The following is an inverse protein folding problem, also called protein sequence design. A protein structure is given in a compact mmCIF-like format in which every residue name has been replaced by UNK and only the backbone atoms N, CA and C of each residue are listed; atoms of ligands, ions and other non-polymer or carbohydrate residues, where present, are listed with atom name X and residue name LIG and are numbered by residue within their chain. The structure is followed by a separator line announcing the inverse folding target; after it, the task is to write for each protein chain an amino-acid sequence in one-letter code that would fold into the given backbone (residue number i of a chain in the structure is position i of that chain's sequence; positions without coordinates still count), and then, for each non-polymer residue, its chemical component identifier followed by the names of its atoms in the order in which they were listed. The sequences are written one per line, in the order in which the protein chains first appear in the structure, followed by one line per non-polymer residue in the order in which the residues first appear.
data_IF_003264937130
#
_entry.id   IF_003264937130
#
_cell.length_a   1.000
_cell.length_b   1.000
_cell.length_c   1.000
_cell.angle_alpha   90.00
_cell.angle_beta   90.00
_cell.angle_gamma   90.00
#
_symmetry.space_group_name_H-M   'P 1'
#
loop_
_entity.id
_entity.type
_entity.pdbx_description
1 polymer ?
#
# COMPACT_ATOMS: atom_id res chain seq x y z
N UNK A 1 -4.86 -18.67 -15.59
CA UNK A 1 -5.77 -17.29 -15.73
C UNK A 1 -7.21 -17.42 -14.97
N UNK A 2 -7.38 -18.22 -15.05
CA UNK A 2 -9.44 -18.49 -14.40
C UNK A 2 -9.12 -17.60 -13.13
N UNK A 3 -8.33 -18.31 -12.08
CA UNK A 3 -8.11 -18.33 -10.70
C UNK A 3 -7.80 -16.89 -9.81
N UNK A 4 -6.78 -16.27 -11.32
CA UNK A 4 -6.40 -15.05 -10.90
C UNK A 4 -7.40 -13.85 -10.79
N UNK A 5 -8.40 -14.08 -12.59
CA UNK A 5 -9.17 -13.21 -12.67
C UNK A 5 -10.68 -13.32 -11.55
N UNK A 6 -10.77 -14.70 -11.14
CA UNK A 6 -11.48 -14.83 -9.93
C UNK A 6 -11.02 -14.40 -8.57
N UNK A 7 -9.99 -14.15 -8.10
CA UNK A 7 -9.57 -13.16 -6.94
C UNK A 7 -9.29 -12.18 -7.51
N UNK A 8 -9.25 -10.92 -8.64
CA UNK A 8 -9.27 -9.81 -8.97
C UNK A 8 -10.43 -9.81 -8.68
N UNK A 9 -12.00 -10.35 -8.94
CA UNK A 9 -13.08 -10.12 -8.80
C UNK A 9 -13.35 -9.77 -7.24
N UNK A 10 -13.45 -10.82 -6.43
CA UNK A 10 -13.57 -10.83 -5.33
C UNK A 10 -12.45 -9.52 -5.09
N UNK A 11 -11.67 -9.58 -4.84
CA UNK A 11 -10.59 -8.41 -4.11
C UNK A 11 -11.23 -7.20 -4.85
N UNK A 12 -11.65 -7.07 -6.17
CA UNK A 12 -12.25 -5.84 -6.26
C UNK A 12 -13.72 -5.23 -5.53
N UNK A 13 -14.82 -6.47 -5.25
CA UNK A 13 -15.64 -6.12 -4.97
C UNK A 13 -15.66 -5.62 -3.35
N UNK A 14 -14.59 -6.94 -2.78
CA UNK A 14 -14.37 -6.70 -1.45
C UNK A 14 -13.40 -5.14 -1.27
N UNK A 15 -12.68 -4.90 -2.09
CA UNK A 15 -11.98 -3.15 -2.42
C UNK A 15 -13.25 -2.06 -2.43
N UNK A 16 -13.84 -2.15 -3.27
CA UNK A 16 -15.52 -1.26 -3.33
C UNK A 16 -15.99 -1.05 -2.01
N UNK A 17 -15.94 -2.22 -1.20
CA UNK A 17 -16.99 -2.15 -0.19
C UNK A 17 -16.50 -1.59 0.92
N UNK A 18 -14.94 -2.43 1.27
CA UNK A 18 -14.07 -1.30 2.50
C UNK A 18 -13.78 0.09 1.96
N UNK A 19 -13.61 0.68 0.69
CA UNK A 19 -13.19 1.83 0.27
C UNK A 19 -14.91 2.84 0.84
N UNK A 20 -15.81 2.58 1.35
CA UNK A 20 -16.98 3.07 1.34
C UNK A 20 -16.53 3.79 3.22
N UNK A 21 -15.71 3.07 3.82
CA UNK A 21 -15.23 3.87 5.22
C UNK A 21 -14.67 4.65 5.57
N UNK A 22 -15.00 6.16 5.93
CA UNK A 22 -14.06 7.24 5.75
C UNK A 22 -13.05 6.49 7.52
N UNK A 23 -11.89 6.78 7.58
CA UNK A 23 -11.21 6.04 8.26
C UNK A 23 -10.61 7.76 9.14
N UNK A 24 -9.76 8.20 8.52
CA UNK A 24 -9.09 9.57 8.88
C UNK A 24 -8.85 10.85 7.62
N UNK A 25 -9.19 11.67 7.78
CA UNK A 25 -8.90 13.02 6.66
C UNK A 25 -7.62 12.87 6.53
N UNK A 26 -7.51 13.29 5.02
CA UNK A 26 -6.34 13.49 4.12
C UNK A 26 -6.32 15.21 4.08
N UNK A 27 -4.79 15.35 5.06
CA UNK A 27 -4.38 16.65 4.97
C UNK A 27 -3.76 17.53 3.67
N UNK A 28 -4.50 18.16 3.16
CA UNK A 28 -4.58 18.85 1.53
C UNK A 28 -5.54 18.15 0.73
N UNK A 29 -6.30 17.72 0.98
CA UNK A 29 -7.30 16.96 0.48
C UNK A 29 -8.52 17.26 0.79
N UNK A 30 -9.50 18.38 0.82
CA UNK A 30 -10.66 19.31 1.65
C UNK A 30 -11.93 17.82 0.80
N UNK A 31 -12.70 16.96 2.17
CA UNK A 31 -13.61 16.11 1.39
C UNK A 31 -12.75 14.60 1.22
N UNK A 32 -12.00 14.31 1.33
CA UNK A 32 -10.87 13.41 1.10
C UNK A 32 -11.03 12.63 2.10
N UNK A 33 -10.70 11.47 2.74
CA UNK A 33 -10.33 10.63 3.37
C UNK A 33 -9.97 9.25 3.21
N UNK A 34 -8.86 8.59 3.90
CA UNK A 34 -8.01 7.68 4.39
C UNK A 34 -9.38 6.42 4.62
N UNK A 35 -9.55 5.14 4.08
CA UNK A 35 -10.36 3.75 3.97
C UNK A 35 -9.86 3.03 4.85
N UNK A 36 -10.37 1.86 5.07
CA UNK A 36 -10.03 0.56 5.43
C UNK A 36 -9.27 -0.21 4.06
N UNK A 37 -9.33 0.55 2.76
CA UNK A 37 -8.76 -0.42 1.58
C UNK A 37 -7.07 0.33 1.83
N UNK A 38 -6.77 0.91 2.59
CA UNK A 38 -5.32 1.14 3.04
C UNK A 38 -4.89 -0.05 3.54
N UNK A 39 -5.37 -0.60 4.45
CA UNK A 39 -5.04 -2.05 4.42
C UNK A 39 -5.10 -3.27 3.49
N UNK A 40 -6.48 -3.32 2.72
CA UNK A 40 -6.29 -4.26 1.58
C UNK A 40 -5.59 -4.64 0.70
N UNK A 41 -5.50 -3.06 0.04
CA UNK A 41 -4.85 -2.49 -1.26
C UNK A 41 -3.72 -3.22 -1.58
N UNK A 42 -2.75 -3.11 -0.95
CA UNK A 42 -1.22 -3.59 -0.75
C UNK A 42 -1.58 -5.10 -0.69
N UNK A 43 -1.92 -5.73 0.17
CA UNK A 43 -2.49 -7.41 -0.22
C UNK A 43 -2.51 -8.07 -1.55
N UNK A 44 -3.18 -6.98 -2.50
CA UNK A 44 -3.14 -7.78 -3.99
C UNK A 44 -1.75 -8.02 -4.51
N UNK A 45 -0.75 -7.33 -3.93
CA UNK A 45 0.34 -8.04 -4.93
C UNK A 45 1.10 -8.94 -3.88
N UNK A 46 0.26 -9.30 -2.90
CA UNK A 46 1.21 -10.96 -2.37
C UNK A 46 0.05 -11.62 -2.66
N UNK A 47 -0.45 -11.51 -3.15
CA UNK A 47 -1.74 -12.83 -4.17
C UNK A 47 -1.44 -13.61 -5.44
N UNK A 48 -1.49 -11.84 -5.98
CA UNK A 48 -1.46 -11.68 -7.40
C UNK A 48 -0.01 -11.29 -8.29
N UNK A 49 1.29 -11.19 -7.62
CA UNK A 49 2.46 -10.72 -7.70
C UNK A 49 1.84 -9.37 -7.73
N UNK A 50 3.17 -8.65 -7.59
CA UNK A 50 3.19 -6.75 -7.90
C UNK A 50 2.89 -6.13 -8.82
N UNK A 51 3.49 -6.12 -10.06
CA UNK A 51 2.42 -5.69 -11.36
C UNK A 51 0.97 -6.15 -11.45
N UNK A 52 0.50 -7.52 -11.36
CA UNK A 52 -1.19 -7.38 -11.67
C UNK A 52 -1.68 -7.44 -9.91
N UNK A 53 -0.95 -7.31 -8.87
CA UNK A 53 -1.70 -7.07 -7.64
C UNK A 53 -2.13 -5.21 -7.87
N UNK A 54 -1.10 -4.45 -8.24
CA UNK A 54 -1.06 -2.78 -8.54
C UNK A 54 -2.13 -2.54 -9.93
N UNK A 55 -1.92 -2.84 -10.59
CA UNK A 55 -3.60 -2.82 -11.39
C UNK A 55 -4.76 -3.20 -10.90
N UNK A 56 -4.99 -4.22 -10.22
CA UNK A 56 -6.25 -4.58 -9.40
C UNK A 56 -6.48 -3.14 -8.26
N UNK A 57 -5.43 -2.75 -8.05
CA UNK A 57 -5.45 -1.32 -7.00
C UNK A 57 -6.25 -0.15 -7.59
N UNK A 58 -5.93 -0.35 -8.78
CA UNK A 58 -5.73 0.92 -9.73
C UNK A 58 -7.19 0.99 -10.58
N UNK A 59 -7.90 -0.07 -10.38
CA UNK A 59 -9.30 -0.26 -11.01
C UNK A 59 -10.35 -0.45 -9.76
N UNK A 60 -9.84 -0.82 -8.31
CA UNK A 60 -10.55 -0.27 -6.93
C UNK A 60 -10.88 1.10 -6.92
N UNK A 61 -10.06 1.43 -7.36
CA UNK A 61 -10.04 3.15 -6.83
C UNK A 61 -10.58 3.67 -8.24
N UNK A 62 -10.51 3.41 -8.81
CA UNK A 62 -11.21 3.98 -10.30
C UNK A 62 -12.44 3.72 -10.15
N UNK A 63 -12.78 2.82 -10.54
CA UNK A 63 -14.51 2.14 -10.20
C UNK A 63 -14.88 2.72 -9.06
N UNK A 64 -14.28 2.86 -7.75
CA UNK A 64 -15.16 3.23 -6.90
C UNK A 64 -15.17 4.92 -7.06
N UNK A 65 -14.19 5.56 -7.55
CA UNK A 65 -14.53 7.02 -8.03
C UNK A 65 -15.74 7.27 -8.71
N UNK A 66 -15.82 6.74 -10.09
CA UNK A 66 -16.79 5.92 -10.73
C UNK A 66 -18.12 6.03 -10.15
N UNK A 67 -18.27 5.09 -9.66
CA UNK A 67 -19.45 4.64 -8.81
C UNK A 67 -20.13 5.06 -8.13
N UNK A 68 -19.64 5.85 -7.36
CA UNK A 68 -19.69 7.13 -5.79
C UNK A 68 -19.42 8.28 -5.99
N UNK A 69 -19.94 8.94 -7.81
CA UNK A 69 -20.01 9.96 -8.29
C UNK A 69 -18.55 11.22 -7.62
N UNK A 70 -17.62 10.38 -7.63
CA UNK A 70 -16.33 11.84 -7.15
C UNK A 70 -15.91 12.04 -8.02
N UNK A 71 -16.05 13.69 -7.60
CA UNK A 71 -15.59 14.23 -8.66
C UNK A 71 -14.07 14.24 -8.85
N UNK A 72 -13.77 14.22 -10.44
CA UNK A 72 -12.14 13.67 -10.49
C UNK A 72 -11.15 15.24 -10.82
N UNK A 73 -11.07 15.66 -9.64
CA UNK A 73 -9.82 16.86 -9.78
C UNK A 73 -8.44 16.72 -9.55
N UNK A 74 -7.32 17.34 -9.28
CA UNK A 74 -6.39 16.75 -9.41
C UNK A 74 -5.96 15.87 -8.15
N UNK A 75 -6.55 16.41 -7.13
CA UNK A 75 -6.05 15.04 -5.40
C UNK A 75 -6.55 13.80 -5.94
N UNK A 76 -7.92 13.78 -6.61
CA UNK A 76 -8.44 12.41 -6.81
C UNK A 76 -7.80 11.84 -7.68
N UNK A 77 -6.89 12.40 -9.27
CA UNK A 77 -5.92 11.77 -9.95
C UNK A 77 -5.34 11.46 -9.28
N UNK A 78 -4.18 12.28 -8.79
CA UNK A 78 -3.31 11.78 -7.82
C UNK A 78 -3.13 10.49 -7.01
N UNK A 79 -4.35 10.74 -6.03
CA UNK A 79 -4.59 9.71 -5.30
C UNK A 79 -4.71 7.83 -5.66
N UNK A 80 -4.97 7.98 -7.20
CA UNK A 80 -5.34 6.64 -8.02
C UNK A 80 -3.76 5.70 -7.62
N UNK A 81 -2.32 6.10 -7.39
CA UNK A 81 -1.26 6.04 -8.15
C UNK A 81 -0.46 5.82 -6.29
N UNK A 82 -0.79 6.50 -5.50
CA UNK A 82 -0.01 6.00 -3.82
C UNK A 82 -0.02 4.50 -3.79
N UNK A 83 -1.49 3.97 -3.45
CA UNK A 83 -1.64 2.45 -3.15
C UNK A 83 -1.61 1.57 -4.33
N UNK A 84 -1.57 1.59 -5.66
CA UNK A 84 -0.72 1.01 -6.66
C UNK A 84 0.72 0.82 -6.19
N UNK A 85 1.32 1.71 -5.41
CA UNK A 85 3.24 1.60 -5.83
C UNK A 85 2.74 1.08 -4.42
N UNK A 86 2.41 1.10 -3.13
CA UNK A 86 2.48 -0.20 -2.12
C UNK A 86 2.60 -1.02 -2.52
N UNK A 87 1.06 -1.67 -3.38
CA UNK A 87 1.08 -3.15 -3.86
C UNK A 87 2.16 -3.29 -4.77
N UNK A 88 2.73 -2.95 -5.69
CA UNK A 88 3.98 -3.14 -6.53
C UNK A 88 5.04 -3.76 -5.19
N UNK A 89 4.99 -2.51 -4.26
CA UNK A 89 5.90 -2.75 -3.65
C UNK A 89 6.14 -4.36 -2.32
N UNK A 90 4.62 -4.12 -1.90
CA UNK A 90 4.86 -5.35 -0.85
C UNK A 90 4.65 -6.84 -1.99
N UNK A 91 4.43 -6.36 -3.11
CA UNK A 91 3.92 -7.93 -3.85
C UNK A 91 5.50 -8.40 -4.47
N UNK A 92 6.57 -7.62 -4.38
CA UNK A 92 7.81 -7.84 -5.08
C UNK A 92 8.51 -9.18 -4.06
N UNK A 93 9.24 -10.23 -5.25
CA UNK A 93 10.09 -11.22 -4.62
C UNK A 93 11.36 -11.03 -4.74
N UNK A 94 12.38 -11.17 -3.49
CA UNK A 94 13.35 -10.84 -2.98
C UNK A 94 14.38 -11.08 -4.00
N UNK A 95 14.13 -12.49 -4.63
CA UNK A 95 15.20 -12.76 -5.48
C UNK A 95 15.16 -12.60 -6.82
N UNK A 96 14.01 -11.81 -7.10
CA UNK A 96 14.34 -11.01 -8.51
C UNK A 96 15.46 -10.05 -8.34
N UNK A 97 16.27 -9.96 -9.65
CA UNK A 97 17.46 -8.40 -9.65
C UNK A 97 16.34 -7.58 -9.99
N UNK A 98 15.14 -7.42 -10.56
CA UNK A 98 14.41 -6.38 -10.85
C UNK A 98 13.43 -5.88 -9.54
N UNK A 99 13.60 -6.25 -7.99
CA UNK A 99 13.38 -5.99 -7.28
C UNK A 99 13.99 -4.71 -6.43
N UNK A 100 15.39 -4.77 -6.81
CA UNK A 100 16.25 -3.68 -6.16
C UNK A 100 15.72 -2.04 -7.17
N UNK A 101 15.02 -2.09 -7.98
CA UNK A 101 14.59 -1.49 -9.01
C UNK A 101 13.67 -0.77 -7.74
N UNK A 102 13.00 -1.20 -7.23
CA UNK A 102 11.51 -0.38 -6.85
C UNK A 102 12.54 0.72 -5.51
N UNK A 103 13.58 0.28 -5.32
CA UNK A 103 14.31 1.61 -4.34
C UNK A 103 14.22 2.66 -4.82
N UNK A 104 14.27 2.87 -6.86
CA UNK A 104 14.39 4.08 -6.99
C UNK A 104 13.16 4.92 -6.81
N UNK A 105 11.61 4.42 -5.75
CA UNK A 105 10.77 5.06 -6.02
C UNK A 105 10.89 6.23 -4.76
N UNK A 106 11.18 5.86 -3.42
CA UNK A 106 11.85 6.34 -2.09
C UNK A 106 13.00 7.33 -2.69
N UNK A 107 14.21 6.80 -2.71
CA UNK A 107 15.64 7.43 -3.19
C UNK A 107 14.61 8.90 -4.30
N UNK A 108 14.41 8.73 -5.45
CA UNK A 108 13.49 9.55 -6.26
C UNK A 108 12.90 10.62 -5.60
N UNK A 109 11.95 10.14 -4.77
CA UNK A 109 10.99 11.27 -3.66
C UNK A 109 11.93 12.00 -2.74
N UNK A 110 12.91 11.23 -2.37
CA UNK A 110 14.10 12.02 -1.44
C UNK A 110 14.46 13.16 -1.99
N UNK A 111 14.76 12.66 -3.33
CA UNK A 111 15.54 13.91 -4.43
C UNK A 111 14.82 15.32 -4.83
N UNK A 112 13.11 14.89 -4.99
CA UNK A 112 12.06 15.46 -5.64
C UNK A 112 12.07 16.50 -4.69
N UNK A 113 11.73 16.12 -3.26
CA UNK A 113 11.35 16.94 -1.96
C UNK A 113 12.28 17.70 -1.90
N UNK A 114 13.61 17.05 -1.56
CA UNK A 114 14.91 18.62 -1.33
C UNK A 114 14.95 19.43 -2.18
N UNK A 115 15.17 19.01 -3.99
CA UNK A 115 14.97 19.55 -4.90
C UNK A 115 14.27 20.88 -4.84
N UNK A 116 12.35 20.69 -4.60
CA UNK A 116 11.72 21.90 -4.52
C UNK A 116 11.86 22.87 -3.20
N UNK A 117 11.31 23.85 -3.10
CA UNK A 117 11.78 24.90 -2.46
C UNK A 117 11.09 24.70 -0.74
N UNK A 118 9.88 23.82 -1.17
CA UNK A 118 8.99 24.10 0.33
C UNK A 118 9.19 23.05 0.87
N UNK A 119 10.17 21.84 0.55
CA UNK A 119 10.81 20.29 1.05
C UNK A 119 11.80 20.80 0.93
N UNK A 120 12.57 21.37 0.62
CA UNK A 120 13.75 21.71 1.47
C UNK A 120 14.26 22.44 2.28
N UNK A 121 13.10 23.31 3.07
CA UNK A 121 12.71 24.27 4.31
C UNK A 121 12.56 23.04 5.17
N UNK A 122 11.71 22.06 5.40
CA UNK A 122 11.62 21.07 6.14
C UNK A 122 11.98 19.42 5.04
N UNK A 123 13.54 19.54 5.20
CA UNK A 123 13.86 18.60 4.46
C UNK A 123 14.33 16.97 5.02
N UNK A 124 14.19 16.92 6.43
CA UNK A 124 14.30 15.86 7.41
C UNK A 124 12.86 15.02 7.32
N UNK A 125 11.37 15.71 7.25
CA UNK A 125 10.11 15.14 6.58
C UNK A 125 11.11 13.97 5.80
N UNK A 126 11.81 13.87 4.69
CA UNK A 126 11.86 12.68 3.43
C UNK A 126 12.60 11.59 4.87
N UNK A 127 13.46 11.69 5.49
CA UNK A 127 13.37 10.90 6.24
C UNK A 127 13.16 9.72 6.89
N UNK A 128 11.53 9.77 6.52
CA UNK A 128 10.62 8.46 6.23
C UNK A 128 10.72 7.66 5.57
N UNK A 129 11.27 8.42 4.52
CA UNK A 129 11.59 7.55 3.02
C UNK A 129 12.65 6.05 3.34
N UNK A 130 13.94 6.39 4.21
CA UNK A 130 15.16 5.46 4.68
C UNK A 130 13.68 4.31 4.62
N UNK A 131 12.65 4.29 5.41
CA UNK A 131 12.13 2.69 6.02
C UNK A 131 11.81 2.01 5.03
N UNK A 132 10.87 2.52 4.03
CA UNK A 132 11.16 1.39 2.48
C UNK A 132 12.42 0.71 2.09
N UNK A 133 13.37 1.89 2.33
CA UNK A 133 14.35 1.09 1.82
C UNK A 133 15.09 0.04 3.03
N UNK A 134 15.76 0.52 4.29
CA UNK A 134 15.82 -0.38 5.73
C UNK A 134 14.85 -1.74 5.14
N UNK A 135 13.69 -1.27 4.62
CA UNK A 135 12.78 -2.58 5.14
C UNK A 135 12.89 -3.16 3.88
N UNK A 136 12.73 -2.65 2.90
CA UNK A 136 13.39 -4.20 1.89
C UNK A 136 14.21 -5.13 1.71
N UNK A 137 15.63 -4.76 2.80
CA UNK A 137 16.36 -5.56 2.94
C UNK A 137 15.84 -6.79 3.88
N UNK A 138 14.82 -7.14 4.51
CA UNK A 138 14.03 -7.55 5.64
C UNK A 138 13.14 -7.99 5.43
N UNK A 139 12.51 -7.78 4.05
CA UNK A 139 10.90 -8.19 3.70
C UNK A 139 10.35 -9.11 3.39
N UNK A 140 11.47 -10.48 4.18
CA UNK A 140 11.08 -11.67 4.26
C UNK A 140 10.05 -11.90 5.47
N UNK A 141 9.88 -10.61 6.58
CA UNK A 141 9.10 -10.49 7.84
C UNK A 141 8.03 -9.36 7.17
N UNK A 142 6.78 -10.15 7.58
CA UNK A 142 5.80 -9.45 7.11
C UNK A 142 5.57 -8.29 7.34
N UNK A 143 5.73 -7.98 9.13
CA UNK A 143 5.76 -6.54 9.27
C UNK A 143 6.45 -5.34 8.37
N UNK A 144 7.55 -5.89 8.31
CA UNK A 144 8.88 -5.01 7.81
C UNK A 144 8.24 -5.23 6.22
N UNK A 145 7.62 -5.85 5.58
CA UNK A 145 7.24 -5.70 4.11
C UNK A 145 5.93 -4.71 4.11
N UNK A 146 5.03 -4.70 5.21
CA UNK A 146 3.92 -3.77 5.02
C UNK A 146 4.49 -2.47 5.66
N UNK A 147 4.96 -2.38 6.83
CA UNK A 147 5.76 -0.81 6.58
C UNK A 147 6.32 -0.28 5.20
N UNK A 148 7.20 -1.09 4.30
CA UNK A 148 7.92 -0.46 3.31
C UNK A 148 7.13 -0.47 1.82
N UNK A 149 5.46 -1.20 2.11
CA UNK A 149 4.42 -1.23 1.48
C UNK A 149 3.81 0.89 1.80
N UNK A 150 3.34 0.90 2.72
CA UNK A 150 3.10 1.94 3.42
C UNK A 150 3.82 3.31 3.24
N UNK A 151 4.89 3.00 3.60
CA UNK A 151 5.76 4.17 3.47
C UNK A 151 6.05 4.43 2.02
N UNK A 152 6.13 3.33 0.90
CA UNK A 152 6.69 3.64 -0.41
C UNK A 152 5.02 4.64 -1.23
N UNK A 153 3.88 4.08 -0.23
CA UNK A 153 2.78 4.90 -1.17
C UNK A 153 2.58 6.11 -0.63
N UNK A 154 2.96 6.70 1.14
CA UNK A 154 3.55 7.46 1.24
C UNK A 154 4.28 8.69 0.47
N UNK A 155 5.69 7.95 0.19
CA UNK A 155 6.71 8.95 -0.43
C UNK A 155 5.82 9.47 -1.98
N UNK A 156 5.55 8.69 -2.40
CA UNK A 156 4.70 8.58 -3.97
C UNK A 156 3.92 9.95 -3.78
N UNK A 157 2.59 9.41 -2.80
CA UNK A 157 1.66 10.59 -2.57
C UNK A 157 2.19 11.62 -1.97
N UNK A 158 3.51 12.03 -0.72
CA UNK A 158 3.93 13.29 -0.83
C UNK A 158 4.16 14.18 -1.82
N UNK A 159 5.11 13.36 -2.87
CA UNK A 159 5.58 14.04 -3.85
C UNK A 159 4.64 15.24 -4.84
N UNK A 160 3.43 13.79 -4.91
CA UNK A 160 2.58 14.05 -5.97
C UNK A 160 2.02 15.86 -5.52
N UNK A 161 1.42 15.38 -3.77
CA UNK A 161 1.21 16.93 -3.41
C UNK A 161 1.84 17.83 -3.14
N UNK A 162 2.94 17.73 -2.64
CA UNK A 162 4.07 18.59 -3.07
C UNK A 162 4.15 19.61 -4.38
N UNK A 163 4.36 18.42 -5.20
CA UNK A 163 4.19 19.27 -6.83
C UNK A 163 2.64 20.30 -6.96
N UNK A 164 1.78 19.50 -6.63
CA UNK A 164 0.34 19.71 -7.19
C UNK A 164 -0.01 21.04 -6.57
N UNK A 165 0.20 21.21 -5.31
CA UNK A 165 -0.72 22.18 -4.12
C UNK A 165 -0.05 22.87 -3.52
N UNK A 166 2.01 22.41 -4.08
CA UNK A 166 2.65 23.66 -3.00
C UNK A 166 2.61 23.86 -1.65
N UNK A 167 2.46 22.94 -0.95
CA UNK A 167 2.32 23.14 0.36
C UNK A 167 3.14 23.12 1.11
N UNK A 168 3.07 24.14 1.73
CA UNK A 168 4.17 25.10 2.70
C UNK A 168 4.90 24.47 3.52
N UNK A 169 6.29 24.59 4.13
CA UNK A 169 6.88 23.84 4.76
C UNK A 169 6.66 23.58 6.17
N UNK A 170 6.51 24.53 6.85
CA UNK A 170 5.09 24.09 7.81
C UNK A 170 4.26 23.36 8.20
N UNK A 171 3.56 23.16 6.99
CA UNK A 171 2.32 21.49 6.80
C UNK A 171 2.89 20.10 6.97
N UNK A 172 4.59 20.27 6.32
CA UNK A 172 5.51 19.20 6.32
C UNK A 172 5.61 18.74 7.76
N UNK A 173 6.78 20.20 8.15
CA UNK A 173 6.55 20.18 9.40
C UNK A 173 5.86 19.46 10.85
N UNK A 174 4.39 19.95 10.55
CA UNK A 174 3.51 19.29 11.31
C UNK A 174 2.46 18.10 11.14
N UNK A 175 3.13 17.77 9.99
CA UNK A 175 2.50 16.63 9.42
C UNK A 175 3.17 15.39 10.01
N UNK A 176 4.29 15.84 11.12
CA UNK A 176 5.95 14.40 11.01
C UNK A 176 5.00 13.78 12.15
N UNK A 177 4.20 13.98 12.80
CA UNK A 177 3.87 13.42 14.19
C UNK A 177 2.09 12.48 13.90
N UNK A 178 1.75 13.04 12.42
CA UNK A 178 0.88 12.33 12.09
C UNK A 178 0.94 11.59 11.33
N UNK A 179 2.00 11.58 10.42
CA UNK A 179 2.58 10.59 9.26
C UNK A 179 2.87 9.21 10.65
N UNK A 180 3.75 9.46 11.34
CA UNK A 180 4.39 8.27 11.81
C UNK A 180 2.71 7.73 12.63
N UNK A 181 2.20 8.34 13.14
CA UNK A 181 0.80 7.55 13.88
C UNK A 181 0.31 6.73 12.75
N UNK A 182 0.28 7.60 11.51
CA UNK A 182 -0.51 6.72 10.35
C UNK A 182 0.25 5.81 9.74
N UNK A 183 1.33 6.17 9.40
CA UNK A 183 1.87 4.80 8.63
C UNK A 183 2.11 3.52 9.30
N UNK A 184 2.22 4.00 10.33
CA UNK A 184 2.58 2.84 11.45
C UNK A 184 1.23 1.79 11.55
N UNK A 185 0.03 2.33 11.69
CA UNK A 185 -1.01 2.13 11.79
C UNK A 185 -1.65 1.26 10.95
N UNK A 186 -1.29 1.46 9.36
CA UNK A 186 -1.46 1.11 8.33
C UNK A 186 -0.14 0.03 8.16
N UNK A 187 1.00 0.16 8.54
CA UNK A 187 1.67 -0.99 8.46
C UNK A 187 0.86 -2.31 9.29
N UNK A 188 -0.09 -1.81 10.56
CA UNK A 188 -0.48 -3.31 11.55
C UNK A 188 -1.31 -3.37 10.69
N UNK A 189 -2.33 -2.56 10.43
CA UNK A 189 -3.18 -3.10 9.28
C UNK A 189 -3.81 -3.56 7.95
N UNK A 190 -2.37 -3.77 7.40
CA UNK A 190 -1.89 -4.03 6.31
C UNK A 190 -1.15 -5.78 6.75
N UNK A 191 -0.47 -5.91 7.54
CA UNK A 191 0.19 -7.18 8.14
C UNK A 191 -0.81 -7.66 8.69
N UNK A 192 -1.76 -7.53 9.67
CA UNK A 192 -2.98 -7.93 10.23
C UNK A 192 -4.16 -8.71 9.23
N UNK A 193 -4.48 -7.62 7.96
CA UNK A 193 -5.58 -7.95 7.24
C UNK A 193 -4.77 -9.49 5.75
N UNK A 194 -3.50 -8.97 5.71
CA UNK A 194 -2.69 -10.01 4.99
C UNK A 194 -2.73 -11.43 5.66
N UNK A 195 -2.51 -11.41 6.43
CA UNK A 195 -2.44 -13.11 7.72
C UNK A 195 -3.96 -13.31 7.88
N UNK A 196 -4.77 -12.63 8.37
CA UNK A 196 -5.94 -12.86 8.41
C UNK A 196 -6.46 -13.64 6.85
N UNK A 197 -6.47 -12.73 6.00
CA UNK A 197 -6.74 -12.86 4.76
C UNK A 197 -6.35 -14.56 4.01
N UNK A 198 -5.34 -14.42 3.85
CA UNK A 198 -4.27 -15.93 4.12
C UNK A 198 -4.78 -17.11 4.76
N UNK A 199 -4.97 -16.57 5.79
CA UNK A 199 -5.33 -18.04 6.63
C UNK A 199 -6.75 -18.44 6.38
N UNK A 200 -7.38 -17.32 6.45
CA UNK A 200 -8.83 -17.65 5.89
C UNK A 200 -9.06 -17.96 4.58
N UNK A 201 -8.29 -17.79 3.67
CA UNK A 201 -7.95 -18.28 2.60
C UNK A 201 -7.20 -20.04 1.92
N UNK A 202 -6.60 -20.41 3.04
CA UNK A 202 -6.18 -21.88 3.61
C UNK A 202 -7.21 -23.17 4.12
N UNK A 203 -8.23 -22.31 4.89
CA UNK A 203 -9.49 -22.82 5.22
C UNK A 203 -10.51 -23.25 3.73
N UNK A 204 -10.22 -22.25 3.38
CA UNK A 204 -11.38 -22.46 2.34
C UNK A 204 -11.00 -23.24 0.91
N UNK A 205 -9.49 -23.12 1.12
CA UNK A 205 -9.03 -24.24 -0.28
C UNK A 205 -8.98 -25.91 0.04
N UNK A 206 -9.27 -25.79 1.25
CA UNK A 206 -9.93 -27.16 1.65
C UNK A 206 -11.17 -27.82 1.05
N UNK A 207 -12.12 -27.00 0.55
CA UNK A 207 -13.60 -27.40 0.00
C UNK A 207 -13.27 -27.19 -1.44
N UNK A 208 -13.42 -28.09 -1.73
CA UNK A 208 -13.27 -28.68 -3.53
C UNK A 208 -13.78 -27.85 -4.17
N UNK A 209 -14.84 -27.02 -3.80
CA UNK A 209 -15.04 -26.09 -5.57
C UNK A 209 -14.09 -24.41 -5.68
N UNK A 210 -13.02 -24.57 -4.31
CA UNK A 210 -12.16 -23.95 -4.13
C UNK A 210 -10.59 -24.00 -4.31
N UNK A 211 -10.27 -25.12 -4.35
CA UNK A 211 -8.52 -25.77 -4.63
C UNK A 211 -8.20 -24.89 -5.89
N UNK A 212 -9.00 -24.58 -6.68
CA UNK A 212 -8.01 -23.51 -7.65
C UNK A 212 -7.83 -22.60 -7.48
N UNK A 213 -7.91 -22.08 -6.02
CA UNK A 213 -6.67 -20.82 -5.37
C UNK A 213 -5.89 -21.48 -4.72
N UNK A 214 -6.00 -22.82 -4.17
CA UNK A 214 -4.47 -23.20 -3.48
C UNK A 214 -3.38 -22.82 -3.97
N UNK A 215 -2.68 -22.11 -4.85
CA UNK A 215 -1.69 -21.68 -5.65
C UNK A 215 -1.52 -20.35 -4.83
N UNK A 216 -2.24 -19.85 -4.42
CA UNK A 216 -1.96 -18.40 -4.25
C UNK A 216 -2.28 -18.54 -2.55
N UNK A 217 -2.10 -19.00 -1.48
CA UNK A 217 -2.17 -19.49 -0.74
C UNK A 217 -0.24 -19.68 0.00
N UNK A 218 -0.05 -18.48 0.84
CA UNK A 218 1.62 -18.62 1.25
C UNK A 218 1.45 -19.54 2.28
N UNK A 219 2.23 -20.26 2.17
CA UNK A 219 2.43 -21.25 3.22
C UNK A 219 3.09 -20.54 4.44
N UNK A 220 3.63 -19.56 4.29
CA UNK A 220 4.75 -18.76 5.26
C UNK A 220 4.00 -18.03 6.19
N UNK A 221 2.84 -17.33 5.70
CA UNK A 221 2.34 -16.51 6.19
C UNK A 221 0.83 -16.99 6.98
N UNK A 222 0.68 -17.98 7.64
CA UNK A 222 -0.29 -18.48 8.08
C UNK A 222 -0.28 -18.48 9.67
N UNK A 223 -1.80 -17.98 10.39
CA UNK A 223 -1.81 -17.85 11.40
C UNK A 223 -1.03 -18.90 12.15
N UNK A 224 0.34 -19.00 13.03
CA UNK A 224 -0.05 -20.41 13.79
C UNK A 224 1.63 -19.79 14.71
N UNK A 225 1.61 -20.72 15.05
CA UNK A 225 3.08 -20.53 16.66
C UNK A 225 4.23 -20.17 16.22
N UNK A 226 4.30 -20.98 14.79
CA UNK A 226 5.70 -21.08 14.15
C UNK A 226 5.93 -19.60 13.53
N UNK A 227 4.51 -18.56 12.70
CA UNK A 227 4.71 -17.45 12.16
C UNK A 227 5.17 -16.27 13.03
N UNK A 228 4.49 -16.53 14.35
CA UNK A 228 4.77 -15.44 15.21
C UNK A 228 6.16 -15.37 16.08
N UNK A 229 7.10 -16.67 15.31
CA UNK A 229 8.00 -16.78 15.92
C UNK A 229 9.02 -16.14 15.30
N UNK A 230 8.67 -16.45 13.77
CA UNK A 230 9.75 -16.19 13.13
C UNK A 230 9.21 -15.12 11.54
N UNK A 231 8.51 -14.99 11.27
CA UNK A 231 7.55 -14.20 10.17
C UNK A 231 6.88 -12.66 10.72
N UNK A 232 6.46 -12.96 11.86
CA UNK A 232 5.54 -11.62 12.59
C UNK A 232 5.95 -10.62 11.71
#
# INVERSE_FOLDING_TARGET
MKKKILFIFLFVVLGLLVSQIPLSPIVGAKGQSFTPFEFLGPTSGMFLGSVPGAISVFFVKLLKDIFFGVHFDTATIIRLFPMMFAALYFGLEKSRRSSKLILIIPLMAILLFVLHPEGRKAWFYSLYWLIPILAYFKKDRLILNALGSTFTAHCVGSIAFLYAFNLPAPVWVGLIPVVFVERFSFALGIWATYLLLNSILEKLVSIEKLKVLSPLVNQKYILSKKFLRFHA
#
